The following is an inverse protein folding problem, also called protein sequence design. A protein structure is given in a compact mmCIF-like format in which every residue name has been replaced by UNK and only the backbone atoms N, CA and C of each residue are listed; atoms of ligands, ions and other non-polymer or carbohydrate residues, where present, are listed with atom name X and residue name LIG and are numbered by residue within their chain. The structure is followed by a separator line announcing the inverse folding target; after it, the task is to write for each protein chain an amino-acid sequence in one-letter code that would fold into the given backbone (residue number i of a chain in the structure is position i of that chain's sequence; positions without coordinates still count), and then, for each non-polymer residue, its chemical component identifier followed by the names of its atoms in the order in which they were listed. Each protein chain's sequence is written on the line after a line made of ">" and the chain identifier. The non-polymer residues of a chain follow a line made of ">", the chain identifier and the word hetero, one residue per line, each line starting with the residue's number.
data_IF_627818852050
#
_entry.id   IF_627818852050
#
_cell.length_a   1.000
_cell.length_b   1.000
_cell.length_c   1.000
_cell.angle_alpha   90.00
_cell.angle_beta   90.00
_cell.angle_gamma   90.00
#
_symmetry.space_group_name_H-M   'P 1'
#
loop_
_entity.id
_entity.type
_entity.pdbx_description
1 polymer ?
#
# COMPACT_ATOMS: atom_id res chain seq x y z
N UNK A 1 -1.26 0.32 25.72
CA UNK A 1 -2.28 -0.70 25.17
C UNK A 1 -2.88 -0.70 26.81
N UNK A 2 -4.42 -0.39 26.28
CA UNK A 2 -5.39 -0.26 28.08
C UNK A 2 -6.40 -1.58 27.40
N UNK A 3 -6.57 -2.22 26.60
CA UNK A 3 -7.09 -2.75 26.19
C UNK A 3 -7.25 -4.37 25.87
N UNK A 4 -5.95 -5.29 25.70
CA UNK A 4 -5.59 -6.14 25.93
C UNK A 4 -5.72 -6.34 24.44
N UNK A 5 -5.89 -5.73 23.73
CA UNK A 5 -5.85 -5.76 21.90
C UNK A 5 -4.68 -4.91 21.14
N UNK A 6 -4.24 -5.80 20.10
CA UNK A 6 -3.48 -4.73 19.39
C UNK A 6 -4.44 -4.02 18.29
N UNK A 7 -4.67 -3.46 17.48
CA UNK A 7 -5.02 -2.78 16.94
C UNK A 7 -4.11 -2.56 15.27
N UNK A 8 -4.12 -3.26 14.76
CA UNK A 8 -3.17 -3.05 13.38
C UNK A 8 -4.28 -3.19 12.17
N UNK A 9 -3.74 -1.63 11.98
CA UNK A 9 -3.36 -1.04 10.45
C UNK A 9 -3.47 -1.58 9.22
N UNK A 10 -4.14 -2.65 8.53
CA UNK A 10 -4.20 -3.45 7.35
C UNK A 10 -4.93 -2.94 6.41
N UNK A 11 -5.08 -3.59 5.22
CA UNK A 11 -5.94 -3.35 4.15
C UNK A 11 -6.88 -4.59 3.98
N UNK A 12 -7.42 -4.95 3.30
CA UNK A 12 -8.70 -6.06 2.66
C UNK A 12 -8.55 -6.27 1.67
N UNK A 13 -7.84 -6.12 0.66
CA UNK A 13 -8.12 -5.76 -0.95
C UNK A 13 -6.48 -6.66 -1.87
N UNK A 14 -6.00 -7.00 -0.83
CA UNK A 14 -4.34 -7.23 -1.76
C UNK A 14 -4.36 -8.92 -1.74
N UNK A 15 -4.42 -9.88 -2.64
CA UNK A 15 -4.62 -11.15 -2.35
C UNK A 15 -2.70 -11.52 -2.22
N UNK A 16 -2.73 -12.45 -1.04
CA UNK A 16 -1.44 -12.80 -0.50
C UNK A 16 -1.26 -12.12 0.19
N UNK A 17 -1.29 -10.74 0.73
CA UNK A 17 -0.79 -9.82 1.18
C UNK A 17 -1.97 -9.90 2.76
N UNK A 18 -2.99 -8.79 2.33
CA UNK A 18 -4.11 -9.11 3.28
C UNK A 18 -5.57 -8.93 2.21
N UNK A 19 -6.51 -9.94 2.78
CA UNK A 19 -7.86 -10.03 2.28
C UNK A 19 -8.76 -10.97 3.20
N UNK A 20 -9.82 -10.37 2.86
CA UNK A 20 -10.81 -10.79 4.35
C UNK A 20 -11.64 -12.03 3.45
N UNK A 21 -11.35 -13.37 3.99
CA UNK A 21 -12.06 -14.27 3.51
C UNK A 21 -13.80 -14.36 3.55
N UNK A 22 -13.93 -15.73 3.19
CA UNK A 22 -15.15 -15.93 3.05
C UNK A 22 -16.25 -16.26 4.64
N UNK A 23 -15.19 -16.68 5.56
CA UNK A 23 -15.72 -16.29 6.49
C UNK A 23 -15.94 -14.86 7.85
N UNK A 24 -15.31 -14.08 6.99
CA UNK A 24 -14.66 -12.84 7.59
C UNK A 24 -13.98 -12.87 8.31
N UNK A 25 -12.48 -13.60 8.00
CA UNK A 25 -11.29 -13.43 8.71
C UNK A 25 -10.01 -12.46 7.85
N UNK A 26 -9.48 -12.17 8.58
CA UNK A 26 -7.96 -11.41 7.99
C UNK A 26 -7.16 -11.98 7.61
N UNK A 27 -6.52 -12.49 6.28
CA UNK A 27 -5.87 -13.53 5.62
C UNK A 27 -4.25 -13.42 4.99
N UNK A 28 -3.44 -13.76 5.10
CA UNK A 28 -2.50 -13.14 4.07
C UNK A 28 -1.53 -12.54 5.09
N UNK A 29 0.40 -12.35 4.41
CA UNK A 29 1.49 -11.76 4.68
C UNK A 29 1.30 -11.13 6.13
N UNK A 30 0.61 -10.11 5.58
CA UNK A 30 0.25 -9.02 6.71
C UNK A 30 -0.43 -9.29 7.85
N UNK A 31 -1.72 -9.91 7.42
CA UNK A 31 -1.97 -10.12 8.34
C UNK A 31 -1.87 -11.33 9.25
N UNK A 32 -1.07 -12.19 9.28
CA UNK A 32 -0.09 -12.75 10.10
C UNK A 32 0.44 -12.06 10.65
N UNK A 33 2.05 -11.13 9.92
CA UNK A 33 2.47 -9.95 11.04
C UNK A 33 2.12 -9.58 12.23
N UNK A 34 0.62 -9.23 11.64
CA UNK A 34 0.02 -8.31 13.02
C UNK A 34 -0.40 -9.18 13.93
N UNK A 35 -0.84 -10.95 13.62
CA UNK A 35 -0.96 -11.76 14.86
C UNK A 35 0.39 -12.38 15.74
N UNK A 36 1.58 -11.71 14.85
CA UNK A 36 3.21 -12.36 15.25
C UNK A 36 3.24 -11.10 16.04
N UNK A 37 3.07 -9.31 16.03
CA UNK A 37 3.39 -8.72 16.47
C UNK A 37 2.41 -8.62 17.93
N UNK A 38 0.93 -9.08 18.27
CA UNK A 38 0.26 -9.58 18.98
C UNK A 38 0.75 -10.43 19.80
N UNK A 39 0.95 -11.79 19.41
CA UNK A 39 1.37 -13.05 20.06
C UNK A 39 3.06 -12.50 20.92
N UNK A 40 3.63 -11.71 19.84
CA UNK A 40 5.16 -11.14 20.93
C UNK A 40 4.64 -10.25 21.39
N UNK A 41 3.60 -9.45 21.77
CA UNK A 41 3.62 -7.80 22.79
C UNK A 41 2.62 -8.87 24.17
N UNK A 42 1.37 -9.24 23.50
CA UNK A 42 0.40 -9.69 24.39
C UNK A 42 0.08 -10.96 24.38
N UNK A 43 1.25 -11.85 24.36
CA UNK A 43 1.23 -13.05 24.53
C UNK A 43 0.08 -14.11 23.76
N UNK A 44 -0.69 -13.58 22.75
CA UNK A 44 -1.84 -14.15 22.49
C UNK A 44 -1.77 -13.65 20.82
N UNK A 45 -1.50 -14.59 19.98
CA UNK A 45 -2.15 -14.21 18.61
C UNK A 45 -2.87 -13.78 18.05
N UNK A 46 -4.30 -14.19 18.29
CA UNK A 46 -5.89 -13.88 18.35
C UNK A 46 -6.04 -12.67 19.27
N UNK A 47 -5.13 -11.79 20.12
CA UNK A 47 -5.43 -10.41 20.64
C UNK A 47 -4.71 -9.41 19.68
N UNK A 48 -5.92 -9.50 18.14
CA UNK A 48 -5.26 -8.49 17.33
C UNK A 48 -6.82 -7.91 16.93
N UNK A 49 -6.83 -6.64 17.07
CA UNK A 49 -8.13 -6.01 16.18
C UNK A 49 -7.62 -5.58 14.62
N UNK A 50 -8.13 -6.04 13.56
CA UNK A 50 -7.67 -5.55 11.97
C UNK A 50 -8.57 -4.24 12.10
N UNK A 51 -8.01 -3.60 11.88
CA UNK A 51 -9.02 -2.06 11.05
C UNK A 51 -8.43 -1.85 9.74
N UNK A 52 -8.65 -2.15 8.84
CA UNK A 52 -8.90 -1.38 7.57
C UNK A 52 -8.77 0.01 7.14
N UNK A 53 -7.53 0.02 6.74
CA UNK A 53 -7.32 1.83 6.42
C UNK A 53 -6.76 1.74 5.14
N UNK A 54 -7.68 2.99 4.51
CA UNK A 54 -7.65 3.51 3.00
C UNK A 54 -5.96 3.77 2.64
N UNK A 55 -5.57 3.61 1.29
CA UNK A 55 -4.32 4.67 1.00
C UNK A 55 -4.06 5.94 1.77
N UNK A 56 -4.80 6.45 1.46
CA UNK A 56 -4.57 8.23 2.11
C UNK A 56 -4.56 8.07 3.71
N UNK A 57 -5.48 7.00 3.92
CA UNK A 57 -5.30 7.50 5.81
C UNK A 57 -4.87 7.07 6.69
N UNK A 58 -4.20 5.94 6.00
CA UNK A 58 -3.32 5.00 6.99
C UNK A 58 -1.94 5.89 8.07
N UNK A 59 -1.58 6.97 7.55
CA UNK A 59 -0.75 7.81 8.24
C UNK A 59 -1.22 8.43 9.44
N UNK A 60 -2.32 9.30 9.04
CA UNK A 60 -3.42 9.90 9.86
C UNK A 60 -3.70 9.23 11.01
N UNK A 61 -4.40 7.51 10.96
CA UNK A 61 -4.64 6.91 11.56
C UNK A 61 -3.35 6.37 12.72
N UNK A 62 -2.55 6.49 12.20
CA UNK A 62 -1.51 5.82 13.14
C UNK A 62 -1.06 7.60 14.12
N UNK A 63 -1.21 8.42 13.72
CA UNK A 63 -0.95 9.44 14.04
C UNK A 63 -1.90 9.93 14.93
N UNK A 64 -3.53 9.41 14.92
CA UNK A 64 -4.13 9.81 15.84
C UNK A 64 -4.75 8.68 16.95
N UNK A 65 -3.88 7.81 17.14
CA UNK A 65 -3.65 6.49 17.47
C UNK A 65 -5.29 5.94 17.68
N UNK A 66 -5.78 5.94 16.56
CA UNK A 66 -6.51 4.75 15.92
C UNK A 66 -6.13 3.64 15.95
N UNK A 67 -4.66 3.33 15.19
CA UNK A 67 -4.22 2.17 15.28
C UNK A 67 -3.00 2.25 15.86
N UNK A 68 -2.30 1.09 16.51
CA UNK A 68 -1.02 0.72 17.26
C UNK A 68 -0.17 0.73 16.31
N UNK A 69 0.05 -0.04 15.15
CA UNK A 69 0.85 -0.17 14.31
C UNK A 69 0.18 -0.18 12.58
N UNK A 70 0.86 0.09 11.63
CA UNK A 70 0.44 -0.10 10.31
C UNK A 70 1.60 -1.25 9.87
N UNK A 71 0.71 -2.31 9.42
CA UNK A 71 1.33 -3.36 8.93
C UNK A 71 0.25 -3.81 7.50
N UNK A 72 1.66 -2.95 6.47
CA UNK A 72 0.57 -3.22 5.20
C UNK A 72 1.63 -2.82 3.92
N UNK A 73 1.36 -3.14 2.81
CA UNK A 73 2.18 -2.69 1.69
C UNK A 73 2.71 -0.86 1.55
N UNK A 74 3.11 -0.43 3.20
CA UNK A 74 3.75 0.94 3.02
C UNK A 74 5.20 1.08 2.71
N UNK A 75 5.51 1.84 1.91
CA UNK A 75 7.17 2.08 1.41
C UNK A 75 7.70 2.77 2.23
N UNK A 76 8.73 2.62 2.93
CA UNK A 76 9.69 3.53 3.84
C UNK A 76 10.63 4.48 2.75
N UNK A 77 10.43 5.75 3.33
CA UNK A 77 11.24 6.48 3.04
C UNK A 77 11.26 7.45 3.72
N UNK A 78 12.48 8.02 3.35
CA UNK A 78 12.81 9.22 4.47
C UNK A 78 11.88 10.53 4.75
N UNK A 79 10.99 10.66 3.77
CA UNK A 79 10.15 11.87 4.20
C UNK A 79 8.52 11.05 5.18
N UNK A 80 8.37 10.02 5.02
CA UNK A 80 7.13 9.19 5.55
C UNK A 80 7.52 9.30 7.23
N UNK A 81 9.45 8.32 7.45
CA UNK A 81 9.93 8.32 8.60
C UNK A 81 10.21 9.50 9.27
N UNK A 82 10.69 10.42 8.81
CA UNK A 82 11.13 12.20 9.13
C UNK A 82 10.16 13.45 9.17
N UNK A 83 9.17 13.22 8.53
CA UNK A 83 8.37 14.49 8.11
C UNK A 83 6.80 14.03 8.95
N UNK A 84 6.31 12.80 7.71
CA UNK A 84 5.56 12.63 8.32
C UNK A 84 4.81 12.03 9.46
N UNK A 85 5.98 11.35 10.59
CA UNK A 85 6.11 11.38 11.77
C UNK A 85 5.45 9.84 12.22
N UNK A 86 5.93 9.08 10.99
CA UNK A 86 5.49 7.41 11.28
C UNK A 86 7.01 7.10 11.53
N UNK A 87 7.48 6.09 12.08
CA UNK A 87 8.56 5.31 12.83
C UNK A 87 8.33 3.97 12.24
N UNK A 88 9.38 4.00 11.09
CA UNK A 88 9.41 2.36 10.08
C UNK A 88 10.66 1.60 11.48
N UNK A 89 9.62 -0.11 11.68
CA UNK A 89 10.87 -1.00 11.82
C UNK A 89 11.07 -1.79 11.01
N UNK A 90 11.52 -2.87 10.86
CA UNK A 90 12.03 -3.70 9.76
C UNK A 90 11.50 -4.01 8.66
N UNK A 91 11.99 -3.56 7.37
CA UNK A 91 10.69 -3.99 5.74
C UNK A 91 11.01 -5.56 6.33
N UNK A 92 9.74 -5.76 6.18
CA UNK A 92 8.78 -7.03 5.81
C UNK A 92 9.09 -7.97 4.78
N UNK A 93 8.79 -6.95 3.39
CA UNK A 93 8.74 -7.29 2.29
C UNK A 93 9.71 -6.33 0.96
N UNK A 94 10.58 -6.98 -0.25
CA UNK A 94 11.10 -6.07 -0.64
C UNK A 94 10.18 -6.37 -2.06
N UNK A 95 9.97 -4.92 -2.62
CA UNK A 95 9.00 -5.13 -3.88
C UNK A 95 9.47 -3.68 -4.75
N UNK A 96 8.82 -3.70 -5.65
CA UNK A 96 9.74 -3.05 -6.97
C UNK A 96 8.50 -2.24 -7.60
N UNK A 97 8.74 -0.79 -8.37
CA UNK A 97 7.62 -0.53 -9.06
C UNK A 97 7.71 -0.83 -10.64
N UNK A 98 6.43 -1.49 -11.31
CA UNK A 98 6.40 -2.04 -12.77
C UNK A 98 5.74 -0.79 -13.30
N UNK A 99 5.57 -1.36 -14.47
CA UNK A 99 4.07 -0.38 -15.27
C UNK A 99 3.58 -1.84 -16.04
N UNK A 100 2.71 -1.83 -16.05
CA UNK A 100 1.38 -2.67 -16.40
C UNK A 100 0.71 -2.36 -17.70
N UNK A 101 0.90 -2.74 -19.16
CA UNK A 101 0.40 -2.66 -20.25
C UNK A 101 0.05 -3.37 -20.95
N UNK A 102 -1.37 -3.48 -21.89
CA UNK A 102 -1.86 -4.60 -22.69
C UNK A 102 -0.49 -5.04 -23.32
N UNK A 103 -1.02 -6.03 -23.41
CA UNK A 103 -0.25 -7.29 -24.21
C UNK A 103 0.15 -6.85 -25.46
N UNK A 104 -0.77 -6.15 -26.43
CA UNK A 104 -0.77 -5.78 -27.52
C UNK A 104 -0.26 -4.16 -27.57
N UNK A 105 -0.11 -3.96 -26.88
CA UNK A 105 0.12 -2.33 -26.90
C UNK A 105 1.68 -2.01 -27.73
N UNK A 106 2.48 -3.00 -27.69
CA UNK A 106 3.62 -2.74 -28.52
C UNK A 106 4.83 -2.11 -27.96
N UNK A 107 4.49 -1.86 -26.69
CA UNK A 107 5.31 -1.42 -25.90
C UNK A 107 6.37 -2.19 -24.87
N UNK A 108 7.92 -2.07 -25.67
CA UNK A 108 9.04 -2.95 -25.07
C UNK A 108 9.91 -2.10 -24.01
N UNK A 109 9.60 -0.93 -23.16
CA UNK A 109 10.31 -0.15 -22.46
C UNK A 109 9.69 1.14 -22.44
N UNK A 110 9.67 1.45 -21.17
CA UNK A 110 9.63 2.51 -20.64
C UNK A 110 9.38 3.66 -21.31
N UNK A 111 10.62 3.91 -22.09
CA UNK A 111 10.55 4.98 -22.80
C UNK A 111 9.86 5.02 -24.40
N UNK A 112 9.06 3.89 -24.73
CA UNK A 112 8.12 3.80 -25.84
C UNK A 112 6.78 4.11 -25.58
N UNK A 113 6.77 4.72 -23.94
CA UNK A 113 5.56 4.92 -23.47
C UNK A 113 5.47 6.32 -23.57
N UNK A 114 5.62 7.09 -24.82
CA UNK A 114 5.50 8.86 -24.52
C UNK A 114 3.66 8.94 -25.11
N UNK A 115 3.24 9.89 -24.53
CA UNK A 115 1.39 9.91 -24.61
C UNK A 115 0.89 9.82 -23.83
N UNK A 116 1.08 8.65 -22.81
CA UNK A 116 0.03 7.54 -22.67
C UNK A 116 -0.28 8.12 -20.95
N UNK A 117 -1.33 7.97 -20.65
CA UNK A 117 -2.22 8.36 -19.25
C UNK A 117 -1.65 6.80 -18.33
N UNK A 118 -0.93 7.36 -17.64
CA UNK A 118 -0.76 6.46 -16.45
C UNK A 118 -1.38 6.78 -15.01
N UNK A 119 -2.40 5.33 -14.91
CA UNK A 119 -2.86 5.48 -13.67
C UNK A 119 -2.98 4.68 -12.34
N UNK A 120 -2.61 5.46 -10.99
CA UNK A 120 -1.43 5.18 -9.90
C UNK A 120 -2.54 5.52 -8.83
N UNK A 121 -2.24 4.63 -7.78
CA UNK A 121 -3.12 5.07 -6.31
C UNK A 121 -2.62 5.84 -5.78
N UNK A 122 -3.52 7.06 -5.25
CA UNK A 122 -3.31 7.63 -4.74
C UNK A 122 -2.40 8.14 -3.74
N UNK A 123 -1.82 9.06 -3.57
CA UNK A 123 -0.73 9.30 -1.92
C UNK A 123 0.14 7.82 -1.79
N UNK A 124 0.27 7.17 -2.95
CA UNK A 124 1.23 6.40 -2.90
C UNK A 124 2.55 7.09 -3.59
N UNK A 125 4.01 6.35 -2.86
CA UNK A 125 5.16 6.70 -3.64
C UNK A 125 5.37 6.50 -5.57
N UNK A 126 4.56 5.43 -6.01
CA UNK A 126 4.23 5.46 -7.23
C UNK A 126 3.86 6.39 -7.69
N UNK A 127 2.86 7.45 -7.44
CA UNK A 127 2.50 8.53 -8.02
C UNK A 127 3.49 9.40 -8.34
N UNK A 128 4.48 9.73 -7.05
CA UNK A 128 5.39 10.75 -7.24
C UNK A 128 6.43 10.28 -8.26
N UNK A 129 6.92 8.70 -7.83
CA UNK A 129 7.65 8.23 -9.17
C UNK A 129 7.36 8.41 -10.85
N UNK A 130 5.95 8.11 -10.59
CA UNK A 130 5.49 7.87 -12.19
C UNK A 130 5.94 9.26 -12.77
N UNK A 131 5.44 10.18 -12.27
CA UNK A 131 5.65 11.85 -12.41
C UNK A 131 7.47 12.33 -12.68
N UNK A 132 8.27 11.72 -11.85
CA UNK A 132 9.33 11.59 -11.84
C UNK A 132 10.41 10.87 -12.73
N UNK A 133 9.94 9.93 -13.23
CA UNK A 133 10.39 8.72 -14.18
C UNK A 133 9.72 9.90 -15.80
N UNK A 134 8.83 10.13 -15.59
CA UNK A 134 8.52 11.09 -16.72
C UNK A 134 9.04 12.05 -17.13
N UNK A 135 9.23 12.81 -16.27
CA UNK A 135 10.45 14.38 -16.42
C UNK A 135 11.81 13.70 -16.66
N UNK A 136 11.98 12.55 -15.97
CA UNK A 136 13.40 12.19 -16.64
C UNK A 136 13.86 11.76 -17.78
N UNK A 137 12.74 11.27 -18.40
CA UNK A 137 12.78 10.73 -19.63
C UNK A 137 12.02 11.61 -20.56
N UNK A 138 11.57 12.54 -19.89
CA UNK A 138 11.72 13.54 -21.17
C UNK A 138 9.89 13.04 -21.72
N UNK A 139 9.69 12.60 -21.38
CA UNK A 139 7.97 11.55 -21.26
C UNK A 139 6.50 12.45 -21.17
N UNK A 140 5.69 12.66 -22.00
CA UNK A 140 4.53 13.18 -21.44
C UNK A 140 3.11 12.34 -21.35
N UNK A 141 3.15 12.35 -19.71
CA UNK A 141 2.90 11.27 -19.14
C UNK A 141 1.19 12.23 -18.45
N UNK A 142 0.18 11.65 -18.69
CA UNK A 142 -0.77 12.16 -18.09
C UNK A 142 -1.22 11.17 -16.98
N UNK A 143 -0.97 11.29 -15.48
CA UNK A 143 -0.34 10.90 -14.55
C UNK A 143 -1.77 10.95 -13.53
N UNK A 144 -3.01 10.15 -13.73
CA UNK A 144 -4.06 9.91 -13.20
C UNK A 144 -4.19 9.36 -11.73
N UNK A 145 -4.07 9.45 -10.27
CA UNK A 145 -4.18 9.46 -9.43
C UNK A 145 -5.88 8.87 -9.05
N UNK A 146 -6.08 7.69 -8.17
CA UNK A 146 -7.37 6.76 -8.46
C UNK A 146 -7.38 6.89 -6.94
N UNK A 147 -8.79 7.04 -6.20
CA UNK A 147 -8.84 6.34 -4.50
C UNK A 147 -8.26 4.83 -4.57
N UNK A 148 -8.90 4.24 -5.24
CA UNK A 148 -8.54 2.89 -4.99
C UNK A 148 -7.97 1.62 -6.10
N UNK A 149 -7.39 0.19 -5.55
CA UNK A 149 -6.92 -0.17 -7.15
C UNK A 149 -7.80 -0.69 -7.58
N UNK A 150 -9.52 -0.80 -7.18
CA UNK A 150 -10.46 -1.26 -8.14
C UNK A 150 -10.80 -0.14 -9.62
N UNK A 151 -10.72 0.90 -9.43
CA UNK A 151 -11.16 2.51 -10.12
C UNK A 151 -9.66 2.22 -10.98
N UNK A 152 -8.57 2.58 -10.62
CA UNK A 152 -7.75 1.80 -11.68
C UNK A 152 -7.24 0.25 -12.94
N UNK A 153 -8.07 -0.80 -11.83
CA UNK A 153 -8.29 -1.63 -12.95
C UNK A 153 -9.40 -1.43 -13.95
N UNK A 154 -10.91 -0.86 -13.36
CA UNK A 154 -12.06 -0.14 -14.32
C UNK A 154 -11.22 0.38 -15.63
N UNK A 155 -10.56 1.62 -15.07
CA UNK A 155 -9.95 2.89 -16.21
C UNK A 155 -9.08 1.93 -16.46
N UNK A 156 -7.96 0.85 -16.72
CA UNK A 156 -7.66 0.41 -17.39
C UNK A 156 -7.80 -0.62 -18.43
N UNK A 157 -9.32 -1.28 -18.20
CA UNK A 157 -9.51 -2.17 -19.00
C UNK A 157 -10.64 -1.86 -20.03
N UNK A 158 -11.15 -0.37 -19.63
CA UNK A 158 -11.99 0.68 -20.73
C UNK A 158 -11.14 1.45 -22.10
#
# INVERSE_FOLDING_TARGET
>A
MEAGEFRCGTRNELPGFAVVDSAGDHVGFDADFCRVVAAAVLGDANAVNFVDVETADRLTALQSGEIDALIRNTTWTATRDGVEGATFLHTTFFDGQGMMVASDSGFASVSDMDGVIVCVAQGTTTEGNAAGEAARLGLDWEVRAFESPDLIQEAFEA
#
